data_IF_174256587317
#
_entry.id   IF_174256587317
#
_cell.length_a   1.000
_cell.length_b   1.000
_cell.length_c   1.000
_cell.angle_alpha   90.00
_cell.angle_beta   90.00
_cell.angle_gamma   90.00
#
_symmetry.space_group_name_H-M   'P 1'
#
loop_
_entity.id
_entity.type
_entity.pdbx_description
1 polymer ?
#
# COMPACT_ATOMS: atom_id res chain seq x y z
N UNK A 1 -1.56 -21.44 10.76
CA UNK A 1 -2.63 -21.64 9.88
C UNK A 1 -2.77 -21.90 8.58
N UNK A 2 -2.31 -23.19 7.91
CA UNK A 2 -2.16 -23.34 6.81
C UNK A 2 -3.58 -23.18 5.96
N UNK A 3 -3.13 -21.56 4.82
CA UNK A 3 -4.05 -21.20 4.00
C UNK A 3 -4.74 -19.94 4.44
N UNK A 4 -4.33 -19.72 5.50
CA UNK A 4 -4.71 -18.30 5.97
C UNK A 4 -4.35 -17.20 4.90
N UNK A 5 -2.94 -16.88 4.90
CA UNK A 5 -2.64 -16.27 3.82
C UNK A 5 -3.24 -15.86 2.80
N UNK A 6 -3.43 -17.02 1.73
CA UNK A 6 -3.96 -16.97 0.73
C UNK A 6 -5.66 -17.05 0.38
N UNK A 7 -6.37 -17.31 1.57
CA UNK A 7 -7.57 -16.67 1.70
C UNK A 7 -7.77 -15.06 2.00
N UNK A 8 -6.82 -14.72 3.26
CA UNK A 8 -6.42 -12.67 2.59
C UNK A 8 -6.25 -12.36 1.53
N UNK A 9 -5.41 -13.05 0.45
CA UNK A 9 -5.12 -12.39 -0.65
C UNK A 9 -6.32 -12.42 -1.61
N UNK A 10 -7.04 -13.46 -1.36
CA UNK A 10 -8.33 -13.80 -2.02
C UNK A 10 -9.28 -12.66 -1.69
N UNK A 11 -9.25 -12.63 -0.54
CA UNK A 11 -10.25 -11.20 0.29
C UNK A 11 -9.85 -9.75 -0.51
N UNK A 12 -8.61 -9.86 -0.42
CA UNK A 12 -8.18 -8.08 -1.26
C UNK A 12 -8.15 -7.70 -2.40
N UNK A 13 -8.11 -9.50 -3.19
CA UNK A 13 -8.33 -9.19 -4.62
C UNK A 13 -9.74 -8.88 -4.85
N UNK A 14 -10.68 -9.72 -4.08
CA UNK A 14 -11.94 -9.35 -4.34
C UNK A 14 -12.67 -7.63 -3.79
N UNK A 15 -11.78 -7.14 -3.13
CA UNK A 15 -12.01 -5.69 -2.98
C UNK A 15 -11.71 -4.75 -4.22
N UNK A 16 -10.32 -5.43 -4.78
CA UNK A 16 -10.11 -4.79 -6.20
C UNK A 16 -11.47 -4.64 -7.18
N UNK A 17 -11.59 -6.20 -7.49
CA UNK A 17 -12.70 -6.18 -8.24
C UNK A 17 -13.73 -5.76 -8.49
N UNK A 18 -14.11 -5.71 -6.82
CA UNK A 18 -15.66 -5.16 -6.46
C UNK A 18 -15.46 -3.70 -5.95
N UNK A 19 -14.79 -2.92 -5.73
CA UNK A 19 -14.90 -1.55 -5.18
C UNK A 19 -15.47 -0.39 -6.46
N UNK A 20 -15.19 -0.60 -7.45
CA UNK A 20 -15.87 0.43 -8.15
C UNK A 20 -17.47 0.32 -8.33
N UNK A 21 -17.92 -1.35 -7.72
CA UNK A 21 -19.90 -1.36 -7.54
C UNK A 21 -19.94 -1.34 -6.36
N UNK A 22 -19.25 -0.94 -5.45
CA UNK A 22 -19.53 -1.21 -3.82
C UNK A 22 -19.90 0.85 -3.70
N UNK A 23 -21.60 1.04 -3.47
CA UNK A 23 -21.52 2.49 -2.67
C UNK A 23 -21.92 2.65 -1.72
N UNK A 24 -20.55 2.39 -0.80
CA UNK A 24 -20.06 2.87 0.65
C UNK A 24 -20.51 4.36 0.88
N UNK A 25 -20.54 5.45 0.31
CA UNK A 25 -21.39 6.67 0.40
C UNK A 25 -22.57 6.68 0.36
N UNK A 26 -23.32 5.97 -0.28
CA UNK A 26 -24.76 5.90 -0.07
C UNK A 26 -25.14 5.82 1.64
N UNK A 27 -24.25 5.60 2.59
CA UNK A 27 -24.59 5.20 4.07
C UNK A 27 -23.75 5.78 4.82
N UNK A 28 -22.31 6.23 4.73
CA UNK A 28 -21.54 6.77 5.54
C UNK A 28 -20.81 7.83 4.58
N UNK A 29 -21.44 9.29 5.38
CA UNK A 29 -20.72 10.33 4.52
C UNK A 29 -19.33 10.62 4.02
N UNK A 30 -18.57 10.77 2.73
CA UNK A 30 -17.32 10.36 2.34
C UNK A 30 -16.43 10.71 3.17
N UNK A 31 -16.21 12.36 3.62
CA UNK A 31 -15.32 12.76 4.40
C UNK A 31 -15.01 12.26 5.58
N UNK A 32 -15.80 11.39 6.81
CA UNK A 32 -16.11 10.73 7.72
C UNK A 32 -15.19 9.65 7.51
N UNK A 33 -16.12 8.66 6.28
CA UNK A 33 -14.96 7.39 6.29
C UNK A 33 -13.87 7.51 5.70
N UNK A 34 -12.97 8.44 4.90
CA UNK A 34 -12.32 9.16 4.57
C UNK A 34 -11.26 9.37 5.47
N UNK A 35 -11.83 10.21 6.67
CA UNK A 35 -10.93 10.34 7.91
C UNK A 35 -10.42 9.04 8.88
N UNK A 36 -11.45 8.31 8.99
CA UNK A 36 -11.55 7.35 9.79
C UNK A 36 -10.25 5.75 9.24
N UNK A 37 -10.73 6.04 7.88
CA UNK A 37 -9.97 4.84 6.89
C UNK A 37 -7.88 5.55 7.25
N UNK A 38 -7.77 7.06 7.07
CA UNK A 38 -6.65 7.85 7.11
C UNK A 38 -6.14 7.38 8.14
N UNK A 39 -6.52 7.78 9.39
CA UNK A 39 -6.93 7.61 11.13
C UNK A 39 -5.83 5.71 11.12
N UNK A 40 -6.51 4.60 10.76
CA UNK A 40 -6.09 4.03 10.16
C UNK A 40 -5.11 3.58 9.89
N UNK A 41 -4.69 4.17 8.54
CA UNK A 41 -3.28 3.92 7.85
C UNK A 41 -2.46 5.07 9.17
N UNK A 42 -2.77 6.08 9.43
CA UNK A 42 -1.48 6.22 10.12
C UNK A 42 -1.13 5.53 11.58
N UNK A 43 -2.06 4.69 12.14
CA UNK A 43 -1.79 4.11 13.07
C UNK A 43 -1.27 2.93 12.69
N UNK A 44 -1.02 2.07 11.36
CA UNK A 44 -0.82 1.23 10.71
C UNK A 44 0.95 1.44 10.22
N UNK A 45 0.95 2.63 10.00
CA UNK A 45 2.80 3.15 9.76
C UNK A 45 3.36 3.32 10.81
N UNK A 46 2.66 3.87 12.36
CA UNK A 46 3.65 4.10 13.40
C UNK A 46 3.76 2.49 13.98
N UNK A 47 2.88 1.56 14.25
CA UNK A 47 2.95 0.45 14.23
C UNK A 47 3.55 -1.12 14.03
N UNK A 48 3.34 -0.64 12.76
CA UNK A 48 3.42 -2.02 11.92
C UNK A 48 4.83 -1.74 10.83
N UNK A 49 4.62 -0.83 10.23
CA UNK A 49 5.55 -0.03 8.68
C UNK A 49 6.90 0.05 10.16
N UNK A 50 7.10 1.39 11.22
CA UNK A 50 8.07 1.60 11.44
C UNK A 50 8.54 0.34 11.84
N UNK A 51 8.38 -0.58 12.93
CA UNK A 51 8.93 -1.25 13.81
C UNK A 51 9.24 -2.64 12.75
N UNK A 52 8.81 -2.28 12.00
CA UNK A 52 8.66 -3.79 10.79
C UNK A 52 10.29 -3.42 9.65
N UNK A 53 10.54 -1.77 9.80
CA UNK A 53 11.50 -1.35 9.10
C UNK A 53 12.58 -1.34 10.34
N UNK A 54 12.81 -1.18 11.01
CA UNK A 54 13.73 -1.91 12.17
C UNK A 54 13.83 -3.23 12.88
N UNK A 55 13.09 -4.56 12.39
CA UNK A 55 13.44 -5.74 12.72
C UNK A 55 13.93 -5.58 10.94
N UNK A 56 13.63 -5.33 9.55
CA UNK A 56 14.50 -5.56 8.57
C UNK A 56 15.66 -5.38 8.79
N UNK A 57 16.12 -4.04 9.46
CA UNK A 57 17.75 -3.33 9.92
C UNK A 57 18.19 -4.59 10.67
N UNK A 58 17.46 -5.24 11.58
CA UNK A 58 18.21 -5.90 12.60
C UNK A 58 18.90 -7.22 11.60
N UNK A 59 17.57 -8.16 10.65
CA UNK A 59 18.04 -8.69 9.81
C UNK A 59 18.96 -8.84 8.75
N UNK A 60 18.89 -7.71 8.00
CA UNK A 60 20.30 -6.96 7.17
C UNK A 60 21.43 -7.27 7.95
N UNK A 61 21.38 -6.90 9.09
CA UNK A 61 22.89 -6.70 9.72
C UNK A 61 23.65 -7.62 10.17
N UNK A 62 22.22 -8.73 10.29
CA UNK A 62 22.77 -10.19 10.64
C UNK A 62 23.51 -10.53 9.74
N UNK A 63 23.30 -10.75 8.21
CA UNK A 63 23.34 -10.80 6.85
C UNK A 63 24.88 -10.81 6.25
N UNK A 64 25.30 -11.67 6.06
CA UNK A 64 26.77 -11.52 5.39
C UNK A 64 27.06 -11.22 4.48
N UNK A 65 26.00 -10.28 3.80
CA UNK A 65 25.89 -9.10 2.36
C UNK A 65 27.17 -7.87 2.38
N UNK A 66 28.14 -8.26 1.80
CA UNK A 66 29.64 -7.23 1.87
C UNK A 66 29.08 -6.03 1.86
N UNK A 67 28.30 -5.64 0.71
CA UNK A 67 27.55 -3.74 0.58
C UNK A 67 26.76 -3.27 1.39
N UNK A 68 25.63 -4.15 2.42
CA UNK A 68 25.38 -4.20 3.45
C UNK A 68 25.82 -3.72 4.85
N UNK A 69 27.02 -4.72 4.83
CA UNK A 69 28.32 -4.41 6.17
C UNK A 69 28.75 -3.00 6.22
N UNK A 70 28.57 -1.29 5.45
CA UNK A 70 29.18 -0.56 5.41
C UNK A 70 28.70 0.70 5.58
N UNK A 71 27.30 0.50 5.85
CA UNK A 71 26.21 1.82 6.20
C UNK A 71 25.48 1.47 7.87
N UNK A 72 25.36 1.90 8.39
CA UNK A 72 24.79 1.49 9.79
C UNK A 72 23.44 1.58 9.69
N UNK A 73 22.77 2.27 8.28
CA UNK A 73 21.61 2.05 8.47
C UNK A 73 20.70 2.20 6.76
N UNK A 74 21.05 1.35 6.34
CA UNK A 74 20.86 0.74 5.00
C UNK A 74 19.19 0.28 4.87
N UNK A 75 18.63 0.38 5.57
CA UNK A 75 17.11 -0.03 5.50
C UNK A 75 16.38 1.24 5.64
N UNK A 76 17.12 2.13 6.01
CA UNK A 76 16.23 3.71 6.11
C UNK A 76 16.92 4.35 5.04
N UNK A 77 18.09 4.43 4.55
CA UNK A 77 18.02 4.82 2.83
C UNK A 77 17.76 4.40 2.19
N UNK A 78 17.23 2.64 2.12
CA UNK A 78 16.11 2.30 0.98
C UNK A 78 15.18 2.51 1.35
N UNK A 79 14.10 2.79 2.42
CA UNK A 79 13.01 3.61 2.42
C UNK A 79 13.05 4.72 1.99
N UNK A 80 14.10 5.37 2.18
CA UNK A 80 14.22 7.12 1.55
C UNK A 80 14.24 6.85 0.25
N UNK A 81 15.05 6.25 -0.30
CA UNK A 81 15.51 5.84 -2.11
C UNK A 81 13.83 5.36 -2.48
N UNK A 82 12.78 4.42 -1.48
CA UNK A 82 11.51 3.79 -1.88
C UNK A 82 11.07 5.30 -2.38
N UNK A 83 10.74 6.14 -1.38
CA UNK A 83 10.12 7.73 -1.04
C UNK A 83 10.52 8.42 -2.19
N UNK A 84 11.62 8.79 -2.52
CA UNK A 84 12.59 9.99 -3.53
C UNK A 84 11.89 9.26 -5.17
N UNK A 85 12.08 7.77 -4.94
CA UNK A 85 11.40 7.40 -6.54
C UNK A 85 9.80 7.68 -6.67
N UNK A 86 9.30 6.95 -5.98
CA UNK A 86 7.70 7.54 -6.14
C UNK A 86 7.48 8.71 -6.02
N UNK A 87 8.08 9.64 -5.04
CA UNK A 87 7.95 11.27 -5.08
C UNK A 87 8.14 11.23 -6.56
N UNK A 88 9.38 11.47 -6.87
CA UNK A 88 9.72 11.91 -8.46
C UNK A 88 8.75 11.00 -9.19
N UNK A 89 8.41 10.02 -9.40
CA UNK A 89 7.59 9.82 -10.36
C UNK A 89 6.35 10.55 -10.35
N UNK A 90 5.97 11.16 -8.50
CA UNK A 90 4.51 11.55 -8.92
C UNK A 90 4.52 13.59 -9.65
N UNK A 91 5.95 14.06 -9.18
CA UNK A 91 6.26 15.00 -9.62
C UNK A 91 6.66 15.22 -11.05
N UNK A 92 7.01 14.02 -12.11
CA UNK A 92 7.81 14.37 -13.58
C UNK A 92 6.37 14.25 -14.10
N UNK A 93 4.76 13.26 -13.43
CA UNK A 93 3.84 13.22 -13.90
C UNK A 93 3.02 14.11 -13.69
N UNK A 94 3.17 15.29 -12.56
CA UNK A 94 2.08 16.32 -12.79
C UNK A 94 2.38 17.59 -13.56
N UNK A 95 3.88 17.74 -13.44
CA UNK A 95 4.36 18.87 -14.06
C UNK A 95 4.59 18.92 -15.68
N UNK A 96 4.89 16.86 -16.32
CA UNK A 96 4.46 16.85 -17.67
C UNK A 96 2.89 17.15 -18.73
N UNK A 97 1.74 17.20 -17.31
CA UNK A 97 0.39 17.54 -17.40
C UNK A 97 0.02 19.42 -17.69
N UNK A 98 1.50 20.09 -17.28
CA UNK A 98 1.42 21.47 -16.98
C UNK A 98 2.01 22.55 -18.40
N UNK A 99 2.42 21.77 -19.57
CA UNK A 99 3.09 22.42 -20.63
C UNK A 99 1.89 22.10 -21.72
N UNK A 100 1.72 23.48 -22.21
CA UNK A 100 0.46 23.96 -22.92
C UNK A 100 0.92 23.53 -24.10
N UNK A 101 2.21 23.29 -24.80
CA UNK A 101 2.71 23.08 -26.28
C UNK A 101 2.57 21.58 -26.93
N UNK A 102 2.50 20.44 -25.51
CA UNK A 102 1.97 19.57 -25.75
C UNK A 102 0.95 18.87 -25.93
N UNK A 103 -0.52 19.45 -25.75
CA UNK A 103 -1.61 18.94 -25.63
C UNK A 103 -2.21 18.50 -27.01
N UNK A 104 -1.43 18.10 -28.18
CA UNK A 104 -2.20 17.78 -29.35
C UNK A 104 -2.02 16.16 -29.28
N UNK A 105 -1.58 15.16 -28.32
CA UNK A 105 -2.01 13.70 -28.54
C UNK A 105 -2.66 12.93 -27.24
N UNK A 106 -3.39 12.83 -27.51
CA UNK A 106 -4.42 11.75 -26.73
C UNK A 106 -3.89 10.50 -26.20
N UNK A 107 -2.38 10.78 -25.67
CA UNK A 107 -1.96 9.15 -25.36
C UNK A 107 -1.22 10.09 -24.21
N UNK A 108 -1.24 10.54 -23.29
CA UNK A 108 -0.48 11.33 -22.52
C UNK A 108 -1.43 10.85 -20.52
N UNK A 109 -2.53 10.77 -21.31
CA UNK A 109 -3.40 10.73 -19.74
C UNK A 109 -3.68 9.19 -19.74
N UNK A 110 -2.84 8.36 -20.39
CA UNK A 110 -2.80 6.72 -20.77
C UNK A 110 -1.37 6.07 -20.00
N UNK A 111 -0.56 7.31 -20.47
CA UNK A 111 1.01 7.04 -19.89
C UNK A 111 0.81 7.07 -18.47
N UNK A 112 0.48 8.40 -17.91
CA UNK A 112 0.18 8.89 -16.13
C UNK A 112 -0.38 7.54 -15.66
N UNK A 113 -1.10 7.17 -16.70
CA UNK A 113 -2.08 5.73 -15.66
C UNK A 113 -1.62 4.40 -15.31
N UNK A 114 -0.66 4.31 -16.59
CA UNK A 114 0.12 2.80 -16.54
C UNK A 114 1.17 2.82 -15.92
N UNK A 115 1.82 4.12 -15.56
CA UNK A 115 2.90 4.38 -14.50
C UNK A 115 2.21 4.40 -13.23
N UNK A 116 1.39 4.68 -12.67
CA UNK A 116 0.82 4.91 -10.83
C UNK A 116 0.25 3.22 -11.46
N UNK A 117 -0.59 2.74 -11.84
CA UNK A 117 -1.04 1.43 -11.51
C UNK A 117 -0.40 0.18 -11.46
N UNK A 118 1.17 0.11 -12.21
CA UNK A 118 2.28 -0.56 -12.73
C UNK A 118 2.74 -0.39 -10.95
N UNK A 119 2.98 0.49 -10.74
CA UNK A 119 3.85 1.05 -9.51
C UNK A 119 3.17 0.17 -8.08
N UNK A 120 1.86 0.36 -8.58
CA UNK A 120 0.58 -0.07 -7.25
C UNK A 120 0.38 -1.46 -7.48
N UNK A 121 0.48 -2.05 -8.65
CA UNK A 121 0.28 -3.79 -8.99
C UNK A 121 1.60 -4.40 -8.00
N UNK A 122 2.84 -3.81 -8.63
CA UNK A 122 3.98 -4.33 -7.66
C UNK A 122 3.69 -4.43 -6.30
N UNK A 123 3.41 -3.27 -5.33
CA UNK A 123 3.14 -3.36 -4.16
C UNK A 123 1.67 -4.38 -3.77
N UNK A 124 1.25 -4.05 -4.73
CA UNK A 124 0.24 -5.90 -4.43
C UNK A 124 0.53 -6.60 -5.02
N UNK A 125 1.38 -7.19 -5.68
CA UNK A 125 2.47 -8.12 -5.76
C UNK A 125 2.69 -8.85 -4.12
N UNK A 126 3.27 -7.56 -3.83
CA UNK A 126 4.32 -7.75 -2.60
C UNK A 126 3.81 -8.31 -1.47
N UNK A 127 2.96 -6.89 -1.41
CA UNK A 127 1.29 -7.44 -0.50
C UNK A 127 0.97 -8.98 -0.37
N UNK A 128 0.66 -9.24 -1.65
CA UNK A 128 0.23 -10.84 -1.72
C UNK A 128 1.42 -11.91 -1.49
N UNK A 129 2.19 -11.46 -1.70
CA UNK A 129 3.41 -12.67 -1.16
C UNK A 129 3.91 -12.70 0.28
N UNK A 130 3.59 -11.42 1.06
CA UNK A 130 3.80 -11.30 2.61
C UNK A 130 3.17 -11.73 3.09
N UNK A 131 1.24 -11.89 2.84
CA UNK A 131 0.37 -12.11 3.37
C UNK A 131 0.93 -13.93 3.45
N UNK A 132 1.36 -14.91 2.67
CA UNK A 132 1.83 -16.23 2.85
C UNK A 132 2.28 -16.61 4.46
N UNK A 133 3.30 -15.32 5.15
CA UNK A 133 3.86 -15.78 6.11
C UNK A 133 3.49 -15.10 7.44
N UNK A 134 2.30 -14.73 7.35
CA UNK A 134 1.21 -14.46 7.88
C UNK A 134 1.01 -15.66 9.00
N UNK A 135 1.19 -16.69 8.25
CA UNK A 135 -0.01 -17.91 8.81
C UNK A 135 1.31 -18.22 10.40
N UNK A 136 2.11 -17.62 10.87
CA UNK A 136 2.29 -17.96 12.51
C UNK A 136 2.41 -16.74 13.49
N UNK A 137 1.58 -15.49 12.91
CA UNK A 137 0.63 -14.56 13.55
C UNK A 137 -0.34 -14.95 14.43
N UNK A 138 -0.71 -14.06 15.76
CA UNK A 138 -2.42 -14.78 15.96
C UNK A 138 -3.11 -14.12 15.09
N UNK A 139 -4.84 -14.83 14.83
CA UNK A 139 -5.95 -14.69 13.94
C UNK A 139 -6.62 -12.98 14.35
N UNK A 140 -6.26 -12.60 15.32
CA UNK A 140 -6.59 -10.95 15.76
C UNK A 140 -5.72 -10.57 14.63
N UNK A 141 -4.04 -10.46 14.57
CA UNK A 141 -3.20 -9.70 14.14
C UNK A 141 -3.35 -9.88 12.94
N UNK A 142 -3.88 -10.60 12.38
CA UNK A 142 -4.58 -11.36 10.90
C UNK A 142 -5.47 -10.64 10.38
N UNK A 143 -6.32 -10.27 11.21
CA UNK A 143 -7.41 -9.60 10.62
C UNK A 143 -7.49 -8.30 10.52
N UNK A 144 -6.83 -7.99 11.51
CA UNK A 144 -5.74 -6.37 11.09
C UNK A 144 -5.70 -5.94 10.54
N UNK A 145 -4.26 -6.52 10.65
CA UNK A 145 -3.55 -6.60 9.05
C UNK A 145 -4.61 -6.27 7.98
N UNK A 146 -5.17 -7.35 7.37
CA UNK A 146 -6.46 -7.07 6.60
C UNK A 146 -7.27 -6.36 6.59
N UNK A 147 -7.91 -5.70 7.67
CA UNK A 147 -8.39 -4.49 7.59
C UNK A 147 -7.85 -3.25 7.42
N UNK A 148 -6.48 -3.04 7.67
CA UNK A 148 -5.80 -2.21 7.07
C UNK A 148 -5.71 -1.77 5.71
N UNK A 149 -4.81 -3.29 5.68
CA UNK A 149 -4.29 -3.45 3.89
C UNK A 149 -5.70 -3.15 3.30
N UNK A 150 -6.98 -3.47 3.66
CA UNK A 150 -7.76 -3.49 2.66
C UNK A 150 -8.29 -1.99 2.23
N UNK A 151 -8.29 -0.94 3.67
CA UNK A 151 -8.96 0.01 3.59
C UNK A 151 -7.28 0.70 2.95
N UNK A 152 -6.44 0.63 3.28
CA UNK A 152 -5.59 1.46 2.07
C UNK A 152 -5.31 1.40 0.51
N UNK A 153 -5.85 -0.07 0.10
CA UNK A 153 -6.37 -0.20 -0.87
C UNK A 153 -7.82 -0.02 -1.47
N UNK A 154 -8.77 0.13 -0.70
CA UNK A 154 -9.98 0.95 -1.05
C UNK A 154 -9.58 2.04 -1.57
N UNK A 155 -8.88 3.19 -0.32
CA UNK A 155 -8.78 4.51 -0.49
C UNK A 155 -7.95 4.70 -1.85
N UNK A 156 -7.12 3.69 -2.18
CA UNK A 156 -6.16 4.16 -3.60
C UNK A 156 -6.78 3.92 -4.81
N UNK A 157 -7.70 2.58 -4.62
CA UNK A 157 -8.68 2.11 -6.29
C UNK A 157 -9.90 3.80 -6.03
N UNK A 158 -10.09 4.48 -5.34
CA UNK A 158 -10.88 5.46 -5.26
C UNK A 158 -10.05 6.87 -5.88
N UNK A 159 -9.07 6.79 -5.47
CA UNK A 159 -7.93 7.65 -6.00
C UNK A 159 -7.29 7.38 -7.75
N UNK A 160 -7.43 6.33 -8.07
CA UNK A 160 -6.77 5.74 -9.26
C UNK A 160 -8.23 6.18 -10.27
N UNK A 161 -9.32 5.74 -9.83
CA UNK A 161 -10.66 6.00 -10.50
C UNK A 161 -11.15 7.62 -10.21
N UNK A 162 -11.25 8.15 -9.33
CA UNK A 162 -11.28 9.67 -9.60
C UNK A 162 -10.83 10.23 -11.06
N UNK A 163 -9.41 10.14 -11.10
CA UNK A 163 -8.69 10.64 -11.73
C UNK A 163 -8.81 9.64 -14.02
N UNK A 164 -8.93 8.09 -13.57
CA UNK A 164 -8.73 7.64 -15.05
C UNK A 164 -10.10 6.35 -14.47
N UNK A 165 -11.54 6.94 -14.47
CA UNK A 165 -12.53 6.28 -14.01
C UNK A 165 -12.69 5.30 -15.31
N UNK A 166 -12.81 4.98 -16.66
CA UNK A 166 -13.01 4.19 -17.67
C UNK A 166 -11.97 3.35 -17.90
N UNK A 167 -10.50 4.27 -17.58
CA UNK A 167 -9.86 2.50 -18.10
C UNK A 167 -9.45 2.20 -16.27
N UNK A 168 -9.37 2.82 -15.40
CA UNK A 168 -9.69 1.54 -13.83
C UNK A 168 -10.70 0.53 -14.03
N UNK A 169 -11.89 0.92 -14.24
CA UNK A 169 -12.66 -0.07 -14.20
C UNK A 169 -13.04 -0.88 -15.62
N UNK A 170 -12.46 -0.87 -16.71
CA UNK A 170 -12.33 -1.83 -18.03
C UNK A 170 -11.17 -2.81 -17.12
N UNK A 171 -9.74 -1.99 -16.84
CA UNK A 171 -7.86 -3.14 -17.11
C UNK A 171 -7.77 -2.86 -15.79
N UNK A 172 -7.50 -1.52 -15.04
CA UNK A 172 -7.23 -1.53 -13.82
C UNK A 172 -7.20 -2.25 -12.67
N UNK A 173 -8.76 -2.21 -12.49
CA UNK A 173 -8.95 -3.48 -11.25
C UNK A 173 -8.32 -4.71 -11.44
N UNK A 174 -8.13 -5.09 -12.69
CA UNK A 174 -8.36 -6.44 -13.00
C UNK A 174 -6.58 -6.99 -12.86
N UNK A 175 -5.84 -5.70 -13.35
CA UNK A 175 -4.65 -5.94 -13.21
C UNK A 175 -4.30 -6.22 -11.66
N UNK A 176 -4.80 -5.02 -10.46
CA UNK A 176 -4.50 -5.25 -9.21
C UNK A 176 -4.82 -6.24 -8.77
N UNK A 177 -6.40 -6.55 -9.08
CA UNK A 177 -6.72 -8.70 -8.51
C UNK A 177 -5.35 -9.34 -9.14
N UNK A 178 -5.54 -9.70 -10.28
CA UNK A 178 -4.25 -10.61 -10.74
C UNK A 178 -3.00 -9.81 -9.84
N UNK A 179 -2.62 -8.79 -9.61
CA UNK A 179 -0.98 -8.71 -8.91
C UNK A 179 -1.01 -9.17 -7.73
N UNK A 180 -2.31 -8.92 -7.18
CA UNK A 180 -2.41 -9.33 -5.23
C UNK A 180 -1.97 -11.19 -5.58
N UNK A 181 -3.00 -12.13 -6.33
CA UNK A 181 -3.14 -12.84 -6.58
C UNK A 181 -1.54 -13.89 -7.32
N UNK A 182 -1.01 -13.08 -8.07
CA UNK A 182 0.36 -13.73 -8.48
C UNK A 182 1.34 -13.60 -7.16
N UNK A 183 1.00 -12.56 -6.58
CA UNK A 183 2.38 -12.44 -5.11
C UNK A 183 1.95 -13.50 -4.45
N UNK A 184 0.59 -13.50 -4.29
CA UNK A 184 0.43 -14.82 -3.20
C UNK A 184 0.69 -16.11 -3.88
N UNK A 185 0.30 -16.48 -5.10
CA UNK A 185 0.92 -17.91 -5.53
C UNK A 185 2.67 -18.14 -5.52
N UNK A 186 3.20 -17.39 -5.91
CA UNK A 186 4.80 -17.08 -6.03
C UNK A 186 5.12 -17.00 -4.21
N UNK A 187 4.59 -16.42 -3.35
CA UNK A 187 4.67 -16.81 -1.98
C UNK A 187 4.27 -18.14 -1.46
N UNK A 188 3.46 -19.19 -2.12
CA UNK A 188 3.83 -20.46 -1.90
C UNK A 188 5.05 -21.34 -2.67
N UNK A 189 5.29 -20.28 -3.54
CA UNK A 189 6.13 -21.57 -4.51
C UNK A 189 7.61 -21.05 -4.30
N UNK A 190 7.37 -19.88 -4.42
CA UNK A 190 9.44 -18.94 -4.06
C UNK A 190 9.24 -19.24 -2.28
N UNK A 191 10.23 -19.39 -1.43
CA UNK A 191 10.89 -18.75 -0.53
C UNK A 191 12.38 -17.86 -1.11
N UNK A 192 11.47 -16.43 -0.76
CA UNK A 192 13.03 -15.65 -0.91
C UNK A 192 13.87 -15.71 0.40
N UNK A 193 14.92 -15.37 0.31
CA UNK A 193 15.70 -15.44 1.79
C UNK A 193 15.07 -13.83 2.64
N UNK A 194 15.45 -14.09 3.73
CA UNK A 194 14.79 -12.98 4.44
C UNK A 194 15.46 -11.59 3.58
N UNK A 195 17.03 -11.74 3.80
CA UNK A 195 17.10 -10.65 3.36
C UNK A 195 17.00 -9.89 1.87
N UNK A 196 16.45 -10.38 1.34
CA UNK A 196 15.91 -9.65 -0.42
C UNK A 196 14.67 -9.77 0.45
N UNK A 197 13.94 -10.06 1.42
CA UNK A 197 12.53 -9.71 1.79
C UNK A 197 12.44 -8.48 2.47
N UNK A 198 13.42 -8.26 3.56
CA UNK A 198 13.87 -7.15 4.11
C UNK A 198 14.28 -6.00 3.36
N UNK A 199 15.16 -6.39 2.27
CA UNK A 199 15.32 -5.20 1.01
C UNK A 199 14.07 -4.83 -0.10
N UNK A 200 13.45 -5.63 -0.23
CA UNK A 200 12.14 -5.02 -0.99
C UNK A 200 11.40 -4.35 0.04
N UNK A 201 10.95 -4.74 0.86
CA UNK A 201 9.88 -4.43 2.45
C UNK A 201 10.47 -3.04 2.68
N UNK A 202 11.72 -2.40 2.71
CA UNK A 202 12.50 -1.79 3.21
C UNK A 202 12.43 -0.29 2.20
N UNK A 203 12.92 -1.03 0.93
CA UNK A 203 12.28 0.47 -0.62
C UNK A 203 11.05 0.58 -0.36
N UNK A 204 9.71 -0.23 -0.04
CA UNK A 204 8.36 -0.37 -0.08
C UNK A 204 7.57 0.32 1.07
N UNK A 205 8.01 0.45 2.02
CA UNK A 205 7.53 0.85 3.29
C UNK A 205 7.90 2.67 3.15
N UNK A 206 8.85 3.17 2.56
CA UNK A 206 9.41 4.57 2.35
C UNK A 206 7.79 4.85 0.99
N UNK A 207 7.69 4.13 -0.02
CA UNK A 207 6.54 4.18 -0.85
C UNK A 207 5.26 4.57 -0.28
N UNK A 208 4.96 3.47 0.49
CA UNK A 208 3.84 3.46 1.75
C UNK A 208 3.67 4.35 2.49
N UNK A 209 4.77 4.60 3.74
CA UNK A 209 4.81 6.02 3.92
C UNK A 209 4.36 7.41 3.28
N UNK A 210 5.00 7.41 2.00
CA UNK A 210 4.58 8.80 1.29
C UNK A 210 2.95 8.49 1.01
N UNK A 211 2.53 7.09 0.81
CA UNK A 211 1.49 7.25 -0.09
C UNK A 211 0.44 8.05 0.66
N UNK A 212 0.62 7.42 1.95
CA UNK A 212 -0.42 7.33 2.96
C UNK A 212 -0.58 8.96 3.98
N UNK A 213 0.75 9.16 3.77
CA UNK A 213 0.59 10.85 4.20
C UNK A 213 0.07 12.02 2.93
N UNK A 214 0.70 11.40 1.89
CA UNK A 214 -0.10 12.06 0.37
C UNK A 214 -1.37 11.81 0.36
N UNK A 215 -1.14 11.14 0.33
CA UNK A 215 -3.45 10.58 -0.62
C UNK A 215 -4.16 10.12 -0.13
N UNK A 216 -3.99 9.45 1.66
CA UNK A 216 -4.90 8.45 2.01
C UNK A 216 -5.09 9.80 3.52
N UNK A 217 -4.58 10.83 3.85
CA UNK A 217 -4.78 11.99 4.70
C UNK A 217 -5.58 12.44 3.81
N UNK A 218 -6.93 12.78 4.33
CA UNK A 218 -7.89 13.67 4.17
C UNK A 218 -7.30 15.38 3.86
N UNK A 219 -7.55 15.95 2.52
CA UNK A 219 -7.26 17.60 2.63
C UNK A 219 -7.85 18.17 4.00
N UNK A 220 -7.59 19.43 4.73
CA UNK A 220 -7.77 20.26 5.22
C UNK A 220 -9.31 20.58 5.57
N UNK A 221 -9.49 20.72 4.08
CA UNK A 221 -11.17 21.02 3.63
C UNK A 221 -12.25 20.03 3.95
N UNK A 222 -11.74 18.76 4.37
CA UNK A 222 -12.45 17.83 3.87
C UNK A 222 -12.49 16.80 5.11
N UNK A 223 -12.10 17.05 6.11
CA UNK A 223 -11.25 16.27 6.83
C UNK A 223 -12.21 16.14 8.49
N UNK A 224 -12.31 14.90 8.77
CA UNK A 224 -13.00 15.22 10.04
C UNK A 224 -12.21 14.71 10.98
N UNK A 225 -11.77 15.35 12.02
CA UNK A 225 -10.50 14.85 13.11
C UNK A 225 -11.18 13.81 13.99
N UNK A 226 -12.57 14.42 14.82
CA UNK A 226 -13.21 13.09 15.25
C UNK A 226 -13.13 11.56 14.41
N UNK A 227 -13.15 11.53 13.43
CA UNK A 227 -13.40 10.19 12.42
C UNK A 227 -11.91 9.51 12.46
N UNK A 228 -10.90 10.58 12.49
CA UNK A 228 -9.60 10.45 12.26
C UNK A 228 -9.23 9.85 13.36
N UNK A 229 -9.24 10.19 14.21
CA UNK A 229 -8.63 10.16 15.79
C UNK A 229 -9.19 8.68 16.03
N UNK A 230 -10.84 8.80 16.20
CA UNK A 230 -11.78 7.66 16.46
C UNK A 230 -10.65 5.99 15.78
N UNK A 231 -10.18 6.38 14.14
CA UNK A 231 -9.92 5.47 13.28
C UNK A 231 -8.50 5.01 14.25
N UNK A 232 -7.41 6.27 14.55
CA UNK A 232 -6.51 5.69 15.18
C UNK A 232 -6.35 5.00 16.37
N UNK A 233 -6.94 5.49 17.47
CA UNK A 233 -7.56 4.56 18.48
C UNK A 233 -7.71 4.01 18.42
N UNK A 234 -9.20 3.24 17.74
CA UNK A 234 -9.51 1.98 17.41
C UNK A 234 -8.40 1.24 16.77
N UNK A 235 -7.55 1.48 16.08
CA UNK A 235 -7.25 0.59 14.99
C UNK A 235 -5.62 0.05 16.11
N UNK A 236 -5.12 1.36 16.50
CA UNK A 236 -3.85 1.28 17.17
C UNK A 236 -4.27 0.08 19.24
N UNK A 237 -5.29 0.82 19.55
CA UNK A 237 -6.11 0.42 21.00
C UNK A 237 -6.21 -1.02 20.47
N UNK A 238 -6.78 -2.03 19.58
CA UNK A 238 -6.62 -2.69 19.12
C UNK A 238 -5.56 -3.36 18.69
N UNK A 239 -4.54 -3.17 18.16
CA UNK A 239 -3.06 -3.79 17.76
C UNK A 239 -2.53 -4.12 19.06
N UNK A 240 -2.16 -2.80 20.01
CA UNK A 240 -2.01 -3.19 21.37
C UNK A 240 -2.57 -3.85 22.48
N UNK A 241 -3.81 -4.48 22.31
CA UNK A 241 -3.87 -5.33 22.88
C UNK A 241 -4.13 -6.78 22.86
N UNK A 242 -3.23 -7.27 22.04
CA UNK A 242 -2.58 -8.62 21.33
C UNK A 242 -1.12 -8.58 22.08
#
# INVERSE_FOLDING_TARGET
>A
MRGLGFVLAVGLALIHAFVSKLNVFAFIPERRWFSFAGGVSIGYVFLEVLPELRHAQEELEQSTIPLVAYLENHVYLLALLGLLVFYGLDIWILTSRQNPIANITANKGSAVFWIHITAFAMLNAIIGYLLQDLGQHSLLQCILFFVAVALHLFIMDQSLREHHKTLYDKKGRWLLTAAIMVGAIAGQVFHLKEATISIIWSFFAGSIILNILKRELPDAKKSCFWSFLGGTLLYTGLLLSI
#
